data_IF_178443189448
#
_entry.id   IF_178443189448
#
_cell.length_a   1.000
_cell.length_b   1.000
_cell.length_c   1.000
_cell.angle_alpha   90.00
_cell.angle_beta   90.00
_cell.angle_gamma   90.00
#
_symmetry.space_group_name_H-M   'P 1'
#
loop_
_entity.id
_entity.type
_entity.pdbx_description
1 polymer ?
#
# COMPACT_ATOMS: atom_id res chain seq x y z
N UNK A 1 25.45 -16.30 -16.97
CA UNK A 1 23.98 -16.88 -16.62
C UNK A 1 24.51 -17.72 -15.36
N UNK A 2 25.19 -18.10 -14.37
CA UNK A 2 25.10 -18.37 -13.18
C UNK A 2 25.62 -17.11 -11.93
N UNK A 3 25.44 -15.77 -12.28
CA UNK A 3 25.56 -14.75 -11.86
C UNK A 3 23.99 -14.37 -11.27
N UNK A 4 22.86 -14.13 -12.59
CA UNK A 4 21.82 -13.92 -12.22
C UNK A 4 21.33 -15.01 -10.95
N UNK A 5 21.39 -16.82 -11.42
CA UNK A 5 21.05 -17.50 -10.20
C UNK A 5 21.67 -17.56 -9.02
N UNK A 6 22.93 -16.91 -8.67
CA UNK A 6 22.97 -16.74 -7.47
C UNK A 6 22.55 -15.95 -6.88
N UNK A 7 22.29 -15.08 -7.47
CA UNK A 7 21.79 -13.37 -6.81
C UNK A 7 20.10 -13.93 -6.61
N UNK A 8 19.60 -14.69 -7.54
CA UNK A 8 17.99 -15.42 -7.16
C UNK A 8 18.45 -16.17 -6.01
N UNK A 9 19.14 -16.89 -5.77
CA UNK A 9 19.48 -17.86 -4.48
C UNK A 9 19.65 -17.01 -3.32
N UNK A 10 20.66 -15.86 -3.45
CA UNK A 10 21.13 -15.39 -2.23
C UNK A 10 19.56 -14.48 -1.72
N UNK A 11 18.78 -14.41 -2.76
CA UNK A 11 17.70 -13.63 -2.74
C UNK A 11 16.72 -14.43 -2.09
N UNK A 12 16.27 -15.93 -2.55
CA UNK A 12 15.67 -16.83 -2.03
C UNK A 12 16.27 -17.61 -0.35
N UNK A 13 17.80 -17.17 -0.10
CA UNK A 13 18.44 -17.49 1.22
C UNK A 13 17.93 -16.51 2.25
N UNK A 14 17.79 -15.15 1.09
CA UNK A 14 17.28 -14.46 2.10
C UNK A 14 15.34 -13.75 2.45
N UNK A 15 14.78 -14.78 1.55
CA UNK A 15 13.58 -14.76 1.71
C UNK A 15 12.91 -16.19 2.56
N UNK A 16 13.93 -17.01 2.65
CA UNK A 16 13.86 -18.08 4.23
C UNK A 16 13.99 -17.44 5.18
N UNK A 17 14.40 -16.15 5.45
CA UNK A 17 14.25 -15.39 6.79
C UNK A 17 13.22 -15.20 7.23
N UNK A 18 12.18 -15.04 8.87
CA UNK A 18 11.21 -14.89 8.78
C UNK A 18 10.75 -13.32 8.30
N UNK A 19 11.68 -12.67 8.87
CA UNK A 19 12.00 -11.54 8.36
C UNK A 19 11.39 -11.27 6.73
N UNK A 20 11.67 -11.53 5.65
CA UNK A 20 10.87 -11.46 4.46
C UNK A 20 9.69 -11.73 4.38
N UNK A 21 9.35 -12.65 5.29
CA UNK A 21 7.63 -13.14 5.74
C UNK A 21 6.97 -11.82 5.59
N UNK A 22 7.53 -11.08 6.61
CA UNK A 22 7.09 -9.92 7.44
C UNK A 22 7.02 -8.84 6.79
N UNK A 23 7.76 -8.50 5.38
CA UNK A 23 7.62 -7.63 4.09
C UNK A 23 6.77 -8.06 3.13
N UNK A 24 7.13 -9.64 2.71
CA UNK A 24 5.81 -10.17 1.58
C UNK A 24 4.21 -9.47 2.81
N UNK A 25 4.28 -9.98 3.75
CA UNK A 25 2.61 -9.69 4.38
C UNK A 25 2.83 -8.55 4.44
N UNK A 26 3.32 -7.43 4.55
CA UNK A 26 2.85 -6.23 4.71
C UNK A 26 2.94 -5.27 2.90
N UNK A 27 3.80 -6.12 2.27
CA UNK A 27 3.44 -5.35 0.77
C UNK A 27 1.82 -6.03 0.08
N UNK A 28 1.90 -7.26 0.67
CA UNK A 28 0.02 -8.54 0.71
C UNK A 28 -0.82 -7.75 0.74
N UNK A 29 -0.73 -6.83 2.29
CA UNK A 29 -1.91 -6.19 2.79
C UNK A 29 -2.12 -4.57 2.21
N UNK A 30 -0.58 -4.20 1.66
CA UNK A 30 -0.99 -3.07 0.96
C UNK A 30 -1.35 -3.15 -0.38
N UNK A 31 -0.90 -3.91 -1.40
CA UNK A 31 -1.99 -4.41 -2.79
C UNK A 31 -2.69 -4.95 -2.43
N UNK A 32 -3.52 -5.39 -1.34
CA UNK A 32 -4.92 -5.78 -1.06
C UNK A 32 -5.77 -4.53 -0.94
N UNK A 33 -5.77 -3.46 -0.19
CA UNK A 33 -5.96 -2.48 -0.20
C UNK A 33 -6.06 -1.56 -1.72
N UNK A 34 -5.08 -1.38 -1.54
CA UNK A 34 -5.09 -0.92 -3.20
C UNK A 34 -5.80 -1.76 -4.30
N UNK A 35 -6.30 -2.92 -3.98
CA UNK A 35 -7.17 -3.34 -4.89
C UNK A 35 -8.29 -2.98 -4.54
N UNK A 36 -8.93 -3.10 -3.36
CA UNK A 36 -9.85 -2.99 -3.04
C UNK A 36 -10.18 -1.62 -3.16
N UNK A 37 -9.83 -0.31 -2.91
CA UNK A 37 -9.53 0.96 -3.46
C UNK A 37 -9.79 1.27 -4.84
N UNK A 38 -8.91 0.61 -5.84
CA UNK A 38 -9.15 0.53 -7.35
C UNK A 38 -10.41 -0.32 -8.12
N UNK A 39 -10.61 -1.58 -7.31
CA UNK A 39 -12.44 -1.90 -7.56
C UNK A 39 -13.07 -1.04 -7.52
N UNK A 40 -13.25 -0.38 -5.75
CA UNK A 40 -14.68 0.94 -5.98
C UNK A 40 -14.07 1.74 -6.95
N UNK A 41 -13.25 2.52 -7.24
CA UNK A 41 -12.73 3.56 -7.90
C UNK A 41 -13.44 2.87 -9.30
N UNK A 42 -12.73 2.19 -10.21
CA UNK A 42 -13.68 1.47 -11.14
C UNK A 42 -15.38 1.63 -11.27
N UNK A 43 -15.73 1.11 -10.21
CA UNK A 43 -16.97 1.02 -10.47
C UNK A 43 -17.27 2.69 -10.29
N UNK A 44 -17.45 3.62 -9.92
CA UNK A 44 -17.29 4.80 -9.96
C UNK A 44 -17.25 5.75 -11.32
N UNK A 45 -16.09 5.08 -11.64
CA UNK A 45 -15.37 5.91 -13.05
C UNK A 45 -16.38 6.03 -14.07
N UNK A 46 -16.80 7.14 -14.30
CA UNK A 46 -18.01 7.54 -15.70
C UNK A 46 -17.59 6.89 -17.00
N UNK A 47 -16.40 6.34 -17.46
CA UNK A 47 -16.01 5.37 -18.81
C UNK A 47 -16.79 4.17 -18.49
N UNK A 48 -17.02 3.42 -17.41
CA UNK A 48 -17.61 1.85 -17.53
C UNK A 48 -19.07 2.30 -17.39
N UNK A 49 -19.64 3.43 -16.88
CA UNK A 49 -20.89 3.57 -16.68
C UNK A 49 -21.38 4.27 -18.28
N UNK A 50 -20.69 4.88 -19.06
CA UNK A 50 -20.60 5.21 -20.65
C UNK A 50 -20.78 4.02 -21.24
N UNK A 51 -20.07 2.63 -21.09
CA UNK A 51 -19.99 1.57 -21.29
C UNK A 51 -20.63 0.64 -21.09
N UNK A 52 -22.07 1.27 -20.69
CA UNK A 52 -23.15 0.32 -19.86
C UNK A 52 -22.77 -0.76 -19.22
N UNK A 53 -21.52 -0.78 -18.99
CA UNK A 53 -20.70 -2.23 -18.38
C UNK A 53 -21.45 -1.80 -16.96
N UNK A 54 -21.80 -1.03 -15.84
CA UNK A 54 -21.91 -1.08 -14.70
C UNK A 54 -23.19 -0.73 -14.17
N UNK A 55 -23.87 -1.53 -13.65
CA UNK A 55 -25.29 -0.83 -13.46
C UNK A 55 -25.30 -0.38 -11.79
N UNK A 56 -24.44 0.50 -11.73
CA UNK A 56 -24.20 1.12 -10.33
C UNK A 56 -24.79 2.15 -9.89
N UNK A 57 -25.37 2.53 -9.25
CA UNK A 57 -26.52 3.60 -8.73
C UNK A 57 -25.92 4.53 -7.89
N UNK A 58 -24.15 5.12 -8.48
CA UNK A 58 -23.26 6.33 -8.05
C UNK A 58 -23.95 7.69 -8.48
N UNK A 59 -23.66 8.51 -7.66
CA UNK A 59 -23.57 9.99 -7.78
C UNK A 59 -23.18 10.13 -9.06
N UNK A 60 -23.02 11.52 -9.53
CA UNK A 60 -21.95 11.79 -10.46
C UNK A 60 -20.88 12.55 -9.59
N UNK A 61 -19.81 11.97 -9.78
CA UNK A 61 -18.37 12.49 -8.99
C UNK A 61 -18.05 14.04 -9.26
N UNK A 62 -18.11 14.89 -8.21
CA UNK A 62 -17.56 16.08 -8.82
C UNK A 62 -16.03 16.48 -9.05
N UNK A 63 -15.52 17.36 -10.10
CA UNK A 63 -14.09 17.50 -10.12
C UNK A 63 -13.51 17.49 -9.36
N UNK A 64 -13.78 17.99 -7.71
CA UNK A 64 -13.04 18.59 -6.50
C UNK A 64 -13.00 17.23 -5.79
N UNK A 65 -13.65 16.25 -5.88
CA UNK A 65 -14.09 14.63 -5.20
C UNK A 65 -13.03 14.04 -5.88
N UNK A 66 -12.95 14.00 -7.22
CA UNK A 66 -11.71 13.54 -8.16
C UNK A 66 -10.35 13.41 -7.88
N UNK A 67 -10.27 14.93 -7.81
CA UNK A 67 -8.86 15.36 -7.07
C UNK A 67 -8.58 15.23 -5.62
N UNK A 68 -9.38 14.87 -4.68
CA UNK A 68 -9.35 14.67 -3.77
C UNK A 68 -8.32 13.02 -3.26
N UNK A 69 -9.49 12.02 -4.37
CA UNK A 69 -8.96 10.60 -4.12
C UNK A 69 -7.92 10.36 -4.94
N UNK A 70 -7.85 11.27 -5.88
CA UNK A 70 -6.06 11.03 -6.90
C UNK A 70 -5.15 11.39 -6.08
N UNK A 71 -4.97 12.53 -5.53
CA UNK A 71 -3.97 13.27 -4.13
C UNK A 71 -4.12 12.25 -3.28
N UNK A 72 -5.23 12.02 -2.64
CA UNK A 72 -5.38 10.33 -1.62
C UNK A 72 -5.05 9.07 -1.83
N UNK A 73 -4.59 8.81 -3.50
CA UNK A 73 -3.77 7.58 -3.74
C UNK A 73 -2.50 7.93 -4.25
N UNK A 74 -1.96 8.92 -3.93
CA UNK A 74 -0.77 9.16 -3.72
C UNK A 74 -0.10 9.67 -2.75
N UNK A 75 -0.62 9.92 -2.01
CA UNK A 75 -0.26 10.17 -0.68
C UNK A 75 -0.04 8.58 0.01
N UNK A 76 -1.26 7.73 -0.25
CA UNK A 76 -1.25 6.27 0.03
C UNK A 76 0.02 5.49 -0.23
N UNK A 77 0.59 5.97 -2.05
CA UNK A 77 1.63 5.46 -2.55
C UNK A 77 2.92 5.60 -1.62
N UNK A 78 3.09 6.97 -1.26
CA UNK A 78 4.18 7.54 -0.49
C UNK A 78 4.56 6.72 0.68
N UNK A 79 3.14 6.83 1.81
CA UNK A 79 3.10 6.32 3.01
C UNK A 79 3.50 5.21 3.27
N UNK A 80 3.04 4.07 1.87
CA UNK A 80 3.34 2.65 2.24
C UNK A 80 4.92 2.21 1.19
N UNK A 81 5.28 3.30 0.37
CA UNK A 81 6.93 3.45 0.39
C UNK A 81 7.50 3.41 1.35
N UNK A 82 7.17 4.26 2.36
CA UNK A 82 7.87 5.08 3.39
C UNK A 82 8.17 3.79 4.57
N UNK A 83 6.65 3.53 4.46
CA UNK A 83 6.52 2.15 5.61
C UNK A 83 7.71 1.13 4.88
N UNK A 84 7.62 0.82 3.78
CA UNK A 84 8.83 -0.55 3.46
C UNK A 84 10.23 -0.02 3.63
N UNK A 85 10.45 1.24 3.50
CA UNK A 85 11.79 2.07 3.68
C UNK A 85 12.31 2.02 5.12
N UNK A 86 11.59 2.03 5.90
CA UNK A 86 11.54 2.40 7.40
C UNK A 86 11.49 0.40 7.68
N UNK A 87 11.18 -0.42 7.61
CA UNK A 87 10.69 -1.41 7.50
C UNK A 87 11.85 -2.37 7.54
N UNK A 88 12.96 -1.95 5.66
CA UNK A 88 14.14 -2.34 5.76
C UNK A 88 15.40 -1.77 6.33
N UNK A 89 15.25 -0.67 6.90
CA UNK A 89 16.04 0.57 8.01
C UNK A 89 16.14 -0.27 9.11
N UNK A 90 14.99 -0.99 9.75
CA UNK A 90 14.98 -1.10 10.77
C UNK A 90 16.01 -2.77 10.92
N UNK A 91 15.86 -3.54 9.75
CA UNK A 91 16.88 -5.00 9.63
C UNK A 91 18.19 -4.51 9.67
N UNK A 92 18.64 -3.58 8.72
CA UNK A 92 19.58 -3.50 8.86
C UNK A 92 20.29 -2.81 10.14
N UNK A 93 19.71 -2.25 10.72
CA UNK A 93 20.21 -1.40 12.37
C UNK A 93 20.03 -3.08 13.25
N UNK A 94 19.56 -3.75 12.66
CA UNK A 94 19.43 -4.84 13.98
C UNK A 94 20.33 -5.99 13.45
N UNK A 95 20.85 -5.73 12.03
CA UNK A 95 22.01 -6.83 12.07
C UNK A 95 23.38 -6.29 12.47
N UNK A 96 23.41 -4.43 12.74
CA UNK A 96 24.27 -4.01 13.32
C UNK A 96 24.61 -3.56 14.57
N UNK A 97 23.49 -4.34 15.22
CA UNK A 97 23.31 -4.35 16.47
C UNK A 97 23.06 -2.78 17.80
N UNK A 98 22.75 -1.88 16.62
CA UNK A 98 22.33 -0.38 16.73
C UNK A 98 21.02 -0.78 17.43
N UNK A 99 20.42 -0.99 18.68
CA UNK A 99 19.39 -0.85 18.98
C UNK A 99 18.33 0.07 19.29
N UNK A 100 19.01 1.15 19.62
CA UNK A 100 18.22 2.52 19.65
C UNK A 100 17.70 2.96 18.08
N UNK A 101 18.62 2.82 17.52
CA UNK A 101 18.23 3.95 16.00
C UNK A 101 17.13 2.64 15.67
N UNK A 102 17.26 1.37 15.60
CA UNK A 102 16.46 0.64 15.20
C UNK A 102 15.30 0.55 15.98
N UNK A 103 14.69 1.09 17.01
CA UNK A 103 13.22 1.11 17.62
C UNK A 103 13.10 2.84 16.74
N UNK A 104 13.56 3.52 16.67
CA UNK A 104 13.48 4.57 16.22
C UNK A 104 12.49 4.18 14.60
N UNK A 105 13.62 3.77 13.75
CA UNK A 105 13.07 3.15 12.36
C UNK A 105 11.73 2.77 12.33
N UNK A 106 11.59 1.64 13.66
CA UNK A 106 10.12 1.05 13.76
C UNK A 106 9.20 1.80 14.28
N UNK A 107 8.97 2.54 14.98
CA UNK A 107 8.13 3.92 15.48
C UNK A 107 7.65 4.87 14.42
N UNK A 108 8.47 4.99 13.12
CA UNK A 108 8.43 5.67 12.12
C UNK A 108 7.77 4.63 11.02
N UNK A 109 7.85 3.55 10.85
CA UNK A 109 7.69 2.53 10.06
C UNK A 109 6.08 2.18 10.27
N UNK A 110 5.32 2.19 11.49
CA UNK A 110 4.33 1.79 12.04
C UNK A 110 3.70 2.69 11.87
N UNK A 111 4.38 4.54 11.87
CA UNK A 111 3.59 5.88 11.99
C UNK A 111 2.93 5.91 10.89
N UNK A 112 3.75 5.44 9.44
CA UNK A 112 3.35 5.60 8.24
C UNK A 112 2.48 4.37 7.87
N UNK A 113 3.05 3.70 8.34
CA UNK A 113 1.68 2.01 7.91
C UNK A 113 0.75 2.86 8.46
N UNK A 114 -0.11 2.79 9.72
CA UNK A 114 -0.95 3.49 10.12
C UNK A 114 -1.78 4.62 9.58
N UNK A 115 -0.59 5.51 9.05
CA UNK A 115 -1.38 6.71 7.98
C UNK A 115 -1.36 6.21 6.90
N UNK A 116 -0.98 5.00 6.19
CA UNK A 116 -1.50 4.40 4.72
C UNK A 116 -2.35 3.87 4.51
N UNK A 117 -2.99 2.66 6.19
CA UNK A 117 -4.03 1.94 6.41
C UNK A 117 -5.45 3.49 6.65
N UNK A 118 -4.87 4.14 7.36
CA UNK A 118 -5.83 5.74 7.69
C UNK A 118 -6.41 5.72 6.36
N UNK A 119 -5.93 6.59 5.29
CA UNK A 119 -5.89 6.66 3.79
C UNK A 119 -6.67 5.76 3.13
N UNK A 120 -6.26 4.60 3.08
CA UNK A 120 -7.45 3.59 2.23
C UNK A 120 -8.64 3.30 3.05
N UNK A 121 -8.60 3.27 4.36
CA UNK A 121 -10.03 2.78 5.20
C UNK A 121 -11.19 4.08 4.68
N UNK A 122 -10.35 5.30 5.37
CA UNK A 122 -10.89 6.11 4.56
C UNK A 122 -11.79 6.70 3.14
N UNK A 123 -11.11 6.31 2.29
CA UNK A 123 -11.44 6.13 0.94
C UNK A 123 -12.33 4.93 0.74
N UNK A 124 -12.30 3.76 1.66
CA UNK A 124 -13.14 3.06 1.51
C UNK A 124 -14.89 3.37 1.91
N UNK A 125 -14.60 4.17 2.99
CA UNK A 125 -15.58 4.50 3.86
C UNK A 125 -16.20 5.65 3.08
N UNK A 126 -15.58 6.72 2.71
CA UNK A 126 -16.10 7.06 1.49
C UNK A 126 -16.80 6.59 0.44
N UNK A 127 -16.34 5.97 -0.37
CA UNK A 127 -16.89 5.04 -1.77
C UNK A 127 -18.21 4.25 -1.10
N UNK A 128 -17.76 3.60 -0.18
CA UNK A 128 -19.24 3.01 0.57
C UNK A 128 -20.66 3.76 1.04
N UNK A 129 -20.38 5.08 1.22
CA UNK A 129 -21.66 6.09 1.89
C UNK A 129 -21.94 6.73 0.52
N UNK A 130 -21.02 7.18 -0.77
CA UNK A 130 -21.21 7.82 -1.79
C UNK A 130 -22.05 6.71 -3.13
N UNK A 131 -21.69 5.19 -3.10
CA UNK A 131 -22.29 4.31 -3.90
C UNK A 131 -23.59 3.38 -3.46
N UNK A 132 -24.03 3.91 -1.89
CA UNK A 132 -25.32 3.41 -1.71
C UNK A 132 -26.43 4.73 -1.60
#
# INVERSE_FOLDING_TARGET
>A
MNWFVEEISRLIAQLRRWQTWLVIGLISVFVGLAFFVGSFAFRTDGLLLFLHRTAGACRELTNGIIIFMFCGMIFFMFTALLTLGEFQRYFQFKQRAAHYQASRALYWGIGWGCAAVGIAVAALVFFTRYCR
#
